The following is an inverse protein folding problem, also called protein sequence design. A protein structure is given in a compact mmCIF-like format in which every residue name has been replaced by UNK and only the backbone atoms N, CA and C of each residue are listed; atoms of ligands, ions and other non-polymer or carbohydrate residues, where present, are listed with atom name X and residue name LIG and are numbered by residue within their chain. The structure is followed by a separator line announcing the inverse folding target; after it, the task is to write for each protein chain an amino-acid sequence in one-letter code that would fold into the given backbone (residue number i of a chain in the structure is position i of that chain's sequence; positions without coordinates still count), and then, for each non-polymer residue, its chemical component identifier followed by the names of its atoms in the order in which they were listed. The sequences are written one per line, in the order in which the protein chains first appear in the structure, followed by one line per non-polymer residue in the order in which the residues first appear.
data_IF_131572519211
#
_entry.id   IF_131572519211
#
_cell.length_a   1.000
_cell.length_b   1.000
_cell.length_c   1.000
_cell.angle_alpha   90.00
_cell.angle_beta   90.00
_cell.angle_gamma   90.00
#
_symmetry.space_group_name_H-M   'P 1'
#
loop_
_entity.id
_entity.type
_entity.pdbx_description
1 polymer ?
#
# COMPACT_ATOMS: atom_id res chain seq x y z
N UNK A 1 -13.76 15.21 9.73
CA UNK A 1 -13.65 13.71 9.05
C UNK A 1 -13.81 13.62 7.47
N UNK A 2 -13.06 12.88 7.20
CA UNK A 2 -12.64 13.20 5.88
C UNK A 2 -14.08 12.39 4.72
N UNK A 3 -14.40 13.30 3.49
CA UNK A 3 -15.64 13.18 2.89
C UNK A 3 -15.06 11.91 1.86
N UNK A 4 -16.37 11.45 1.12
CA UNK A 4 -15.79 10.45 0.18
C UNK A 4 -14.89 10.79 -0.86
N UNK A 5 -15.02 12.46 -2.02
CA UNK A 5 -14.12 13.15 -2.69
C UNK A 5 -12.88 13.21 -2.26
N UNK A 6 -12.91 13.32 -0.62
CA UNK A 6 -11.50 13.70 -0.24
C UNK A 6 -10.48 12.20 -0.28
N UNK A 7 -11.17 11.29 0.47
CA UNK A 7 -10.98 10.12 0.12
C UNK A 7 -9.89 9.47 -1.29
N UNK A 8 -11.20 9.86 -2.08
CA UNK A 8 -11.12 9.12 -3.24
C UNK A 8 -9.45 10.23 -4.29
N UNK A 9 -9.61 11.38 -3.84
CA UNK A 9 -8.98 12.13 -4.12
C UNK A 9 -7.28 11.66 -3.59
N UNK A 10 -7.08 11.35 -2.40
CA UNK A 10 -5.91 10.86 -1.57
C UNK A 10 -5.24 9.23 -2.39
N UNK A 11 -6.25 8.48 -2.53
CA UNK A 11 -5.89 7.61 -3.33
C UNK A 11 -5.25 7.67 -4.44
N UNK A 12 -5.84 8.45 -5.13
CA UNK A 12 -5.84 8.91 -6.67
C UNK A 12 -4.27 9.43 -6.46
N UNK A 13 -4.02 9.98 -5.90
CA UNK A 13 -2.61 11.10 -5.48
C UNK A 13 -1.50 10.16 -5.20
N UNK A 14 -2.08 8.71 -4.42
CA UNK A 14 -1.01 7.79 -4.03
C UNK A 14 -0.61 7.08 -5.13
N UNK A 15 -2.00 6.67 -6.01
CA UNK A 15 -1.39 5.69 -7.40
C UNK A 15 -0.42 6.25 -8.50
N UNK A 16 -0.66 7.78 -8.41
CA UNK A 16 -0.64 8.43 -9.60
C UNK A 16 0.96 8.33 -9.53
N UNK A 17 2.08 7.77 -8.69
CA UNK A 17 3.31 7.93 -8.61
C UNK A 17 3.31 6.24 -9.11
N UNK A 18 4.21 5.78 -9.53
CA UNK A 18 4.63 4.61 -10.42
C UNK A 18 5.51 3.84 -9.36
N UNK A 19 6.71 4.33 -8.66
CA UNK A 19 7.31 3.70 -7.68
C UNK A 19 6.13 2.81 -6.79
N UNK A 20 4.83 4.28 -6.00
CA UNK A 20 3.98 3.41 -5.84
C UNK A 20 3.04 2.11 -5.82
N UNK A 21 3.08 2.38 -7.00
CA UNK A 21 2.32 1.43 -8.06
C UNK A 21 3.01 -0.08 -7.62
N UNK A 22 4.41 0.34 -8.20
CA UNK A 22 5.41 -0.90 -7.70
C UNK A 22 5.41 -1.46 -6.25
N UNK A 23 5.14 -0.99 -5.50
CA UNK A 23 5.22 -1.33 -4.43
C UNK A 23 3.87 -2.31 -3.89
N UNK A 24 2.85 -1.51 -4.33
CA UNK A 24 1.33 -2.39 -4.16
C UNK A 24 1.49 -3.55 -4.79
N UNK A 25 1.98 -3.55 -6.32
CA UNK A 25 2.65 -4.85 -6.87
C UNK A 25 3.30 -5.94 -5.97
N UNK A 26 4.32 -5.03 -5.65
CA UNK A 26 5.18 -6.26 -4.62
C UNK A 26 4.20 -6.90 -3.67
N UNK A 27 3.69 -6.24 -3.18
CA UNK A 27 2.71 -6.72 -1.39
C UNK A 27 1.72 -7.21 -2.09
N UNK A 28 0.97 -7.57 -3.49
CA UNK A 28 -0.07 -8.50 -3.71
C UNK A 28 0.84 -9.68 -4.50
N UNK A 29 2.00 -9.71 -4.79
CA UNK A 29 2.63 -10.76 -5.55
C UNK A 29 3.40 -11.65 -4.10
N UNK A 30 3.59 -11.20 -3.02
CA UNK A 30 4.16 -11.83 -2.02
C UNK A 30 2.82 -12.88 -1.17
N UNK A 31 1.96 -11.64 -0.96
CA UNK A 31 0.48 -12.07 -0.40
C UNK A 31 -0.12 -13.65 -1.36
N UNK A 32 -0.06 -13.22 -2.47
CA UNK A 32 -0.20 -14.77 -3.67
C UNK A 32 0.43 -16.15 -3.42
N UNK A 33 1.51 -15.56 -3.21
CA UNK A 33 2.84 -16.60 -2.94
C UNK A 33 3.00 -17.28 -1.48
N UNK A 34 2.53 -16.89 -0.56
CA UNK A 34 2.49 -16.56 1.04
C UNK A 34 1.31 -17.24 1.47
N UNK A 35 0.92 -18.76 0.86
CA UNK A 35 -0.42 -18.96 1.77
C UNK A 35 -0.40 -19.18 3.32
N UNK A 36 -1.21 -18.78 3.94
CA UNK A 36 -1.24 -19.15 5.07
C UNK A 36 -0.15 -18.28 6.11
N UNK A 37 0.56 -17.25 5.87
CA UNK A 37 1.59 -16.95 6.46
C UNK A 37 1.18 -14.79 5.88
N UNK A 38 0.67 -14.34 6.56
CA UNK A 38 0.02 -13.29 6.18
C UNK A 38 0.34 -11.74 7.19
N UNK A 39 1.88 -12.00 7.17
CA UNK A 39 2.52 -10.69 7.87
C UNK A 39 2.76 -9.70 6.75
N UNK A 40 2.95 -10.19 5.41
CA UNK A 40 3.27 -8.81 4.74
C UNK A 40 4.75 -8.80 4.54
N UNK A 41 5.69 -7.61 4.21
CA UNK A 41 6.68 -7.40 3.66
C UNK A 41 7.13 -6.03 4.55
N UNK A 42 8.40 -6.60 5.20
CA UNK A 42 9.09 -5.14 5.90
C UNK A 42 9.70 -4.01 4.64
N UNK A 43 10.14 -3.39 5.31
CA UNK A 43 10.54 -2.05 4.08
C UNK A 43 12.05 -2.63 3.61
N UNK A 44 12.70 -3.69 4.30
CA UNK A 44 14.01 -4.21 3.63
C UNK A 44 13.89 -5.34 2.51
N UNK A 45 12.56 -6.16 2.48
CA UNK A 45 12.16 -6.37 1.55
C UNK A 45 11.92 -5.84 -0.04
N UNK A 46 10.57 -4.95 0.57
CA UNK A 46 10.44 -3.85 -0.28
C UNK A 46 11.65 -2.96 -1.21
N UNK A 47 12.69 -2.81 -0.22
CA UNK A 47 13.61 -2.04 -0.87
C UNK A 47 14.39 -3.07 -2.10
N UNK A 48 14.50 -4.22 -1.24
CA UNK A 48 15.09 -5.45 -2.72
C UNK A 48 14.15 -5.75 -3.53
N UNK A 49 12.79 -6.05 -3.36
CA UNK A 49 11.92 -5.52 -5.01
C UNK A 49 11.91 -4.24 -5.76
N UNK A 50 11.88 -3.24 -4.99
CA UNK A 50 11.47 -2.20 -6.08
C UNK A 50 12.88 -1.12 -6.35
N UNK A 51 14.19 -2.04 -5.69
CA UNK A 51 15.44 -0.99 -5.86
C UNK A 51 15.60 0.51 -5.71
N UNK A 52 14.73 0.55 -4.32
CA UNK A 52 14.29 2.08 -4.46
C UNK A 52 15.26 1.99 -2.72
N UNK A 53 15.81 3.62 -2.42
CA UNK A 53 16.37 3.51 -1.00
C UNK A 53 15.62 3.41 -0.05
N UNK A 54 16.13 2.99 1.45
CA UNK A 54 14.98 3.13 2.59
C UNK A 54 14.22 4.07 2.97
N UNK A 55 15.02 5.03 2.87
CA UNK A 55 14.35 6.50 3.11
C UNK A 55 13.00 6.50 2.08
N UNK A 56 13.11 6.60 1.37
CA UNK A 56 12.33 6.83 0.17
C UNK A 56 11.07 5.87 0.04
N UNK A 57 11.42 4.96 0.77
CA UNK A 57 10.35 3.63 0.58
C UNK A 57 9.10 3.81 1.74
N UNK A 58 10.43 4.15 2.97
CA UNK A 58 9.46 5.04 3.91
C UNK A 58 8.71 6.25 3.79
N UNK A 59 9.13 7.01 3.33
CA UNK A 59 7.90 7.86 2.89
C UNK A 59 6.78 7.40 1.38
N UNK A 60 6.86 6.61 0.74
CA UNK A 60 6.16 6.08 0.51
C UNK A 60 4.62 5.48 0.53
N UNK A 61 5.59 4.32 1.96
CA UNK A 61 4.84 3.78 2.72
C UNK A 61 3.60 4.85 3.90
N UNK A 62 4.41 5.80 4.09
CA UNK A 62 3.62 7.16 4.79
C UNK A 62 2.30 7.51 3.95
N UNK A 63 2.75 7.82 2.61
CA UNK A 63 1.69 7.74 1.82
C UNK A 63 0.69 7.27 1.30
N UNK A 64 1.01 5.48 1.32
CA UNK A 64 0.07 4.44 0.79
C UNK A 64 -0.93 3.96 2.00
N UNK A 65 -0.18 4.40 3.58
CA UNK A 65 -0.53 4.26 4.56
C UNK A 65 -2.04 5.05 4.93
N UNK A 66 -1.39 6.53 4.56
CA UNK A 66 -2.41 7.63 5.10
C UNK A 66 -3.48 7.56 3.66
N UNK A 67 -3.19 7.17 2.68
CA UNK A 67 -4.98 7.16 1.92
C UNK A 67 -5.53 5.43 1.94
N UNK A 68 -4.79 4.79 2.95
CA UNK A 68 -5.49 3.58 3.45
C UNK A 68 -5.78 2.51 2.50
N UNK A 69 -4.51 2.52 1.82
CA UNK A 69 -4.27 1.31 0.46
C UNK A 69 -3.34 0.18 1.23
N UNK A 70 -2.89 0.33 2.11
CA UNK A 70 -1.69 -0.39 3.10
C UNK A 70 -1.76 -0.25 4.82
N UNK A 71 -1.54 -1.42 4.95
CA UNK A 71 -1.89 -1.75 6.84
C UNK A 71 -0.56 -1.94 7.28
N UNK A 72 0.32 -0.94 8.35
CA UNK A 72 1.51 -1.70 8.75
C UNK A 72 0.81 -2.45 10.43
N UNK A 73 1.92 -3.28 10.81
CA UNK A 73 1.71 -3.88 11.98
C UNK A 73 3.13 -4.38 12.34
N UNK A 74 3.47 -3.71 13.81
CA UNK A 74 4.36 -3.77 14.87
C UNK A 74 4.97 -4.77 15.21
N UNK A 75 5.82 -5.46 14.62
CA UNK A 75 5.84 -6.45 15.77
C UNK A 75 7.62 -6.90 15.90
N UNK A 76 7.79 -6.48 17.54
CA UNK A 76 8.67 -6.30 18.02
C UNK A 76 9.54 -4.98 17.28
N UNK A 77 10.90 -5.07 17.02
CA UNK A 77 11.37 -3.81 15.95
C UNK A 77 11.29 -4.05 14.57
N UNK A 78 10.60 -4.71 13.84
CA UNK A 78 10.03 -4.72 12.62
C UNK A 78 8.91 -4.30 12.51
N UNK A 79 8.33 -3.67 11.47
CA UNK A 79 7.54 -3.16 10.74
C UNK A 79 6.80 -3.75 9.58
N UNK A 80 5.57 -4.96 9.38
CA UNK A 80 5.02 -5.36 8.25
C UNK A 80 4.08 -4.52 7.79
N UNK A 81 4.21 -4.41 6.28
CA UNK A 81 2.98 -3.87 5.39
C UNK A 81 2.19 -4.89 4.62
N UNK A 82 1.13 -5.00 4.27
CA UNK A 82 -0.03 -5.16 3.96
C UNK A 82 -0.73 -4.88 2.70
N UNK A 83 -1.02 -4.79 1.91
CA UNK A 83 -2.22 -4.65 0.89
C UNK A 83 -3.54 -4.55 1.95
N UNK A 84 -3.81 -3.44 1.35
CA UNK A 84 -5.68 -3.44 2.79
C UNK A 84 -6.77 -3.71 1.37
N UNK A 85 -6.76 -5.05 0.90
CA UNK A 85 -7.74 -5.62 -0.13
C UNK A 85 -9.43 -4.88 -0.16
N UNK A 86 -9.91 -4.77 0.83
CA UNK A 86 -10.94 -3.88 1.03
C UNK A 86 -11.06 -2.45 0.84
N UNK A 87 -10.25 -1.65 0.53
CA UNK A 87 -9.67 -0.72 0.38
C UNK A 87 -9.57 -0.63 -0.94
N UNK A 88 -8.91 -1.12 -1.11
CA UNK A 88 -8.54 -1.48 -2.77
C UNK A 88 -9.94 -1.65 -3.26
N UNK A 89 -10.78 -2.55 -3.48
CA UNK A 89 -12.10 -3.05 -3.75
C UNK A 89 -13.10 -1.51 -3.56
N UNK A 90 -13.08 -1.13 -2.73
CA UNK A 90 -14.11 0.10 -2.38
C UNK A 90 -14.03 1.37 -3.29
N UNK A 91 -12.54 1.68 -3.73
CA UNK A 91 -11.74 2.62 -4.36
C UNK A 91 -11.62 2.43 -6.03
N UNK A 92 -11.66 0.70 -6.23
CA UNK A 92 -12.29 0.73 -7.96
C UNK A 92 -13.80 1.55 -7.95
N UNK A 93 -14.72 0.92 -7.11
CA UNK A 93 -15.92 0.84 -7.39
C UNK A 93 -16.37 2.48 -7.18
N UNK A 94 -15.73 3.21 -5.84
CA UNK A 94 -15.74 4.75 -6.08
C UNK A 94 -15.53 5.39 -7.10
N UNK A 95 -14.48 4.61 -7.91
CA UNK A 95 -13.60 5.59 -8.86
C UNK A 95 -14.78 5.48 -10.00
N UNK A 96 -15.23 3.90 -10.15
CA UNK A 96 -16.31 3.70 -11.41
C UNK A 96 -17.16 4.59 -11.27
N UNK A 97 -18.03 4.73 -10.10
CA UNK A 97 -19.06 5.51 -10.02
C UNK A 97 -19.00 7.15 -10.00
N UNK A 98 -17.71 7.72 -9.40
CA UNK A 98 -17.50 9.14 -9.87
C UNK A 98 -17.40 9.40 -11.27
N UNK A 99 -17.19 8.50 -12.10
CA UNK A 99 -16.59 8.62 -13.73
C UNK A 99 -17.57 8.24 -14.34
#
# INVERSE_FOLDING_TARGET
MIDAEQSLNRVLHAIADPARRRILQALKEHSASSIGKNEGLCASDIEQRVHLSQPTISHHMSVLRKAGLVEAKKLGQWVWYRRNETALREFSRDLRESL
#
